data_IF_749584502462
#
_entry.id   IF_749584502462
#
_cell.length_a   1.000
_cell.length_b   1.000
_cell.length_c   1.000
_cell.angle_alpha   90.00
_cell.angle_beta   90.00
_cell.angle_gamma   90.00
#
_symmetry.space_group_name_H-M   'P 1'
#
loop_
_entity.id
_entity.type
_entity.pdbx_description
1 polymer ?
#
# COMPACT_ATOMS: atom_id res chain seq x y z
N UNK A 1 -7.62 -22.15 26.94
CA UNK A 1 -6.32 -21.93 25.73
C UNK A 1 -7.07 -20.83 24.70
N UNK A 2 -8.38 -20.69 25.36
CA UNK A 2 -8.96 -19.72 24.16
C UNK A 2 -8.56 -18.42 23.33
N UNK A 3 -7.26 -17.96 24.16
CA UNK A 3 -6.97 -16.70 23.56
C UNK A 3 -5.85 -17.01 22.36
N UNK A 4 -5.40 -18.14 22.37
CA UNK A 4 -4.37 -18.84 21.38
C UNK A 4 -4.93 -19.01 20.54
N UNK A 5 -5.66 -19.68 20.44
CA UNK A 5 -7.56 -19.96 19.19
C UNK A 5 -7.36 -18.78 18.31
N UNK A 6 -7.64 -17.75 18.85
CA UNK A 6 -8.28 -16.36 18.31
C UNK A 6 -6.52 -15.65 17.50
N UNK A 7 -5.54 -16.12 18.52
CA UNK A 7 -4.32 -15.56 17.61
C UNK A 7 -4.06 -16.30 16.31
N UNK A 8 -4.10 -17.36 16.95
CA UNK A 8 -3.59 -18.33 15.20
C UNK A 8 -5.01 -18.03 14.56
N UNK A 9 -6.31 -17.79 15.12
CA UNK A 9 -7.09 -17.77 13.87
C UNK A 9 -7.22 -16.51 12.96
N UNK A 10 -6.34 -15.64 13.50
CA UNK A 10 -6.10 -14.12 12.99
C UNK A 10 -5.14 -14.32 12.00
N UNK A 11 -3.92 -14.86 12.19
CA UNK A 11 -2.92 -15.00 11.36
C UNK A 11 -3.44 -15.95 10.00
N UNK A 12 -3.71 -17.22 10.95
CA UNK A 12 -4.53 -17.86 9.97
C UNK A 12 -5.28 -17.26 8.48
N UNK A 13 -6.67 -16.35 8.75
CA UNK A 13 -7.28 -15.89 7.96
C UNK A 13 -6.20 -14.87 7.47
N UNK A 14 -5.46 -14.10 7.42
CA UNK A 14 -3.96 -13.52 6.82
C UNK A 14 -3.41 -13.90 6.13
N UNK A 15 -3.09 -15.37 6.57
CA UNK A 15 -2.20 -16.22 5.48
C UNK A 15 -2.70 -16.59 4.83
N UNK A 16 -4.05 -16.55 4.77
CA UNK A 16 -4.97 -17.03 3.46
C UNK A 16 -5.22 -16.12 3.00
N UNK A 17 -5.23 -14.38 3.42
CA UNK A 17 -5.80 -13.78 2.28
C UNK A 17 -4.22 -13.82 1.18
N UNK A 18 -3.40 -14.30 1.94
CA UNK A 18 -2.01 -13.80 0.93
C UNK A 18 -1.84 -14.91 0.09
N UNK A 19 -2.18 -15.61 0.24
CA UNK A 19 -2.08 -16.75 -1.14
C UNK A 19 -3.28 -16.68 -2.48
N UNK A 20 -4.25 -16.18 -1.18
CA UNK A 20 -5.45 -16.14 -2.26
C UNK A 20 -5.01 -14.61 -3.31
N UNK A 21 -4.37 -13.74 -2.62
CA UNK A 21 -3.97 -12.63 -3.31
C UNK A 21 -3.02 -12.76 -4.78
N UNK A 22 -1.90 -14.16 -4.40
CA UNK A 22 -1.09 -14.70 -4.99
C UNK A 22 -1.53 -15.51 -6.09
N UNK A 23 -2.91 -16.36 -6.16
CA UNK A 23 -3.56 -16.87 -6.76
C UNK A 23 -4.56 -16.50 -7.76
N UNK A 24 -4.46 -14.54 -7.72
CA UNK A 24 -5.36 -13.56 -8.09
C UNK A 24 -7.56 -13.65 -7.63
N UNK A 25 -7.32 -13.95 -6.56
CA UNK A 25 -8.70 -14.46 -6.41
C UNK A 25 -8.92 -13.44 -5.35
N UNK A 26 -9.08 -12.25 -6.33
CA UNK A 26 -8.52 -10.67 -5.16
C UNK A 26 -9.91 -10.69 -4.43
N UNK A 27 -11.67 -10.96 -4.79
CA UNK A 27 -12.85 -10.71 -4.06
C UNK A 27 -12.92 -11.94 -2.76
N UNK A 28 -11.91 -12.79 -2.76
CA UNK A 28 -11.70 -13.49 -2.00
C UNK A 28 -10.73 -13.24 -0.59
N UNK A 29 -9.83 -12.74 -1.33
CA UNK A 29 -8.40 -12.27 -0.58
C UNK A 29 -9.15 -10.62 0.10
N UNK A 30 -9.85 -10.26 -0.29
CA UNK A 30 -10.43 -8.83 0.44
C UNK A 30 -11.24 -9.63 1.74
N UNK A 31 -12.14 -10.80 1.22
CA UNK A 31 -12.61 -10.71 2.28
C UNK A 31 -11.95 -11.22 3.77
N UNK A 32 -11.29 -12.38 2.94
CA UNK A 32 -10.42 -12.86 3.92
C UNK A 32 -9.46 -12.20 4.74
N UNK A 33 -9.18 -10.56 4.53
CA UNK A 33 -8.56 -9.63 5.18
C UNK A 33 -9.27 -8.91 6.04
N UNK A 34 -10.40 -8.89 5.57
CA UNK A 34 -11.80 -8.16 6.80
C UNK A 34 -12.17 -9.68 7.41
N UNK A 35 -12.26 -10.78 7.30
CA UNK A 35 -11.75 -11.94 8.41
C UNK A 35 -11.12 -11.83 9.43
N UNK A 36 -9.81 -11.90 8.69
CA UNK A 36 -8.78 -11.94 9.70
C UNK A 36 -8.58 -10.62 10.50
N UNK A 37 -9.01 -9.30 10.29
CA UNK A 37 -9.41 -8.07 11.39
C UNK A 37 -10.69 -8.63 12.60
N UNK A 38 -11.95 -8.82 11.64
CA UNK A 38 -13.09 -9.49 12.50
C UNK A 38 -12.53 -10.65 13.94
N UNK A 39 -11.85 -11.55 13.19
CA UNK A 39 -11.10 -12.26 14.33
C UNK A 39 -9.92 -12.10 15.46
N UNK A 40 -9.19 -10.96 14.98
CA UNK A 40 -8.45 -10.08 15.94
C UNK A 40 -8.78 -9.39 16.58
N UNK A 41 -10.44 -8.76 16.33
CA UNK A 41 -11.35 -8.51 17.36
C UNK A 41 -11.89 -8.84 18.71
N UNK A 42 -11.64 -10.78 18.77
CA UNK A 42 -11.73 -11.63 19.40
C UNK A 42 -11.03 -11.53 20.50
N UNK A 43 -9.81 -11.41 20.09
CA UNK A 43 -8.49 -11.78 21.23
C UNK A 43 -9.16 -11.09 22.58
N UNK A 44 -8.75 -11.17 23.58
CA UNK A 44 -9.23 -10.91 24.74
C UNK A 44 -8.00 -9.71 24.98
N UNK A 45 -8.60 -8.48 25.67
CA UNK A 45 -7.51 -7.34 25.96
C UNK A 45 -6.42 -7.77 27.14
N UNK A 46 -6.69 -8.58 27.73
CA UNK A 46 -5.23 -9.29 28.54
C UNK A 46 -4.62 -9.77 27.86
N UNK A 47 -4.31 -10.39 26.61
CA UNK A 47 -3.59 -11.11 25.86
C UNK A 47 -2.57 -10.14 25.45
N UNK A 48 -1.53 -10.04 25.36
CA UNK A 48 -0.55 -9.96 24.34
C UNK A 48 -0.44 -10.02 23.08
N UNK A 49 -0.69 -8.86 22.05
CA UNK A 49 -1.61 -8.87 20.84
C UNK A 49 -1.39 -7.22 20.42
N UNK A 50 -0.97 -7.44 19.11
CA UNK A 50 -0.62 -5.96 18.93
C UNK A 50 -1.82 -5.69 17.33
N UNK A 51 -2.60 -5.64 17.94
CA UNK A 51 -4.21 -5.01 17.19
C UNK A 51 -3.73 -4.04 15.95
N UNK A 52 -3.01 -2.99 16.60
CA UNK A 52 -2.77 -1.98 15.55
C UNK A 52 -1.71 -2.57 14.37
N UNK A 53 -0.76 -2.93 14.97
CA UNK A 53 0.10 -3.94 13.92
C UNK A 53 -0.56 -4.88 12.70
N UNK A 54 -1.16 -6.07 13.28
CA UNK A 54 -2.03 -6.73 13.06
C UNK A 54 -3.27 -6.11 11.56
N UNK A 55 -3.74 -4.95 12.38
CA UNK A 55 -4.82 -4.34 11.42
C UNK A 55 -4.29 -3.71 10.12
N UNK A 56 -3.02 -2.78 10.64
CA UNK A 56 -2.32 -2.29 9.58
C UNK A 56 -1.83 -3.72 8.49
N UNK A 57 -0.97 -4.63 9.02
CA UNK A 57 -0.87 -5.91 7.51
C UNK A 57 -2.17 -5.95 6.89
N UNK A 58 -3.42 -6.02 7.80
CA UNK A 58 -4.88 -6.89 6.93
C UNK A 58 -4.95 -5.39 6.00
N UNK A 59 -4.39 -4.30 5.93
CA UNK A 59 -5.26 -3.12 5.57
C UNK A 59 -3.95 -2.51 4.09
N UNK A 60 -2.75 -3.31 4.45
CA UNK A 60 -2.24 -3.28 3.47
C UNK A 60 -2.44 -4.37 2.20
N UNK A 61 -2.95 -5.39 3.03
CA UNK A 61 -3.30 -6.71 1.84
C UNK A 61 -4.41 -6.49 0.92
N UNK A 62 -5.14 -5.67 2.76
CA UNK A 62 -6.66 -5.29 1.76
C UNK A 62 -6.46 -4.22 0.35
N UNK A 63 -5.70 -3.11 0.43
CA UNK A 63 -5.45 -2.37 -0.34
C UNK A 63 -4.79 -2.58 -1.67
N UNK A 64 -4.10 -3.70 -2.02
CA UNK A 64 -3.48 -4.64 -2.50
C UNK A 64 -4.93 -5.38 -3.44
N UNK A 65 -5.52 -6.31 -2.60
CA UNK A 65 -6.80 -6.49 -3.22
C UNK A 65 -8.08 -5.89 -3.96
N UNK A 66 -7.89 -4.69 -2.99
CA UNK A 66 -9.00 -3.94 -3.96
C UNK A 66 -8.38 -3.07 -5.11
N UNK A 67 -7.13 -2.61 -5.10
CA UNK A 67 -6.80 -1.97 -6.06
C UNK A 67 -6.82 -2.92 -7.56
N UNK A 68 -6.40 -4.31 -7.37
CA UNK A 68 -6.49 -5.74 -8.45
C UNK A 68 -8.17 -5.24 -9.01
N UNK A 69 -8.91 -5.27 -8.31
CA UNK A 69 -10.35 -5.00 -8.58
C UNK A 69 -10.81 -4.21 -8.88
N UNK A 70 -9.87 -2.87 -9.36
CA UNK A 70 -10.34 -1.45 -9.86
C UNK A 70 -11.02 -0.66 -8.78
N UNK A 71 -11.40 -1.31 -7.20
CA UNK A 71 -11.97 -0.21 -6.24
C UNK A 71 -10.89 0.51 -5.44
N UNK A 72 -10.26 1.79 -6.14
CA UNK A 72 -9.46 2.48 -6.15
C UNK A 72 -10.06 3.41 -5.30
N UNK A 73 -11.18 4.03 -4.60
CA UNK A 73 -11.41 4.56 -3.62
C UNK A 73 -10.93 3.99 -1.81
N UNK A 74 -11.82 2.65 -2.45
CA UNK A 74 -11.28 1.88 -1.16
C UNK A 74 -9.80 1.51 -1.22
N UNK A 75 -9.50 0.60 -1.99
CA UNK A 75 -7.90 0.62 -1.76
C UNK A 75 -6.82 1.70 -0.91
N UNK A 76 -7.14 3.39 -1.69
CA UNK A 76 -6.80 4.23 -0.65
C UNK A 76 -6.82 4.05 0.79
N UNK A 77 -8.02 3.84 0.88
CA UNK A 77 -8.84 4.59 2.35
C UNK A 77 -7.56 2.68 2.92
N UNK A 78 -7.69 2.17 2.77
CA UNK A 78 -7.58 0.87 3.31
C UNK A 78 -5.56 1.12 3.44
N UNK A 79 -5.07 1.88 2.67
CA UNK A 79 -3.04 2.63 2.31
C UNK A 79 -3.31 3.13 3.29
N UNK A 80 -4.11 4.03 3.36
CA UNK A 80 -4.16 5.17 4.10
C UNK A 80 -4.31 4.63 5.99
N UNK A 81 -5.01 3.80 6.25
CA UNK A 81 -5.01 2.83 7.25
C UNK A 81 -3.69 2.41 7.93
N UNK A 82 -3.12 1.37 6.67
CA UNK A 82 -1.83 1.05 7.36
C UNK A 82 -0.98 1.74 7.32
N UNK A 83 -0.43 3.03 6.55
CA UNK A 83 0.47 4.12 6.68
C UNK A 83 0.16 4.51 8.07
N UNK A 84 -1.11 4.90 8.31
CA UNK A 84 -1.35 5.55 9.94
C UNK A 84 -0.44 5.06 11.21
N UNK A 85 -0.41 3.50 10.66
CA UNK A 85 0.79 2.79 12.00
C UNK A 85 2.15 2.83 11.45
N UNK A 86 2.16 2.38 9.92
CA UNK A 86 4.01 2.13 9.42
C UNK A 86 4.50 3.46 9.49
N UNK A 87 3.99 4.89 9.05
CA UNK A 87 4.64 6.08 9.16
C UNK A 87 5.42 6.37 10.74
N UNK A 88 4.48 5.53 11.88
CA UNK A 88 4.93 5.84 12.92
C UNK A 88 5.85 5.04 13.79
N UNK A 89 5.76 3.57 13.27
CA UNK A 89 5.96 2.06 14.19
C UNK A 89 7.13 1.46 12.96
N UNK A 90 6.98 1.78 12.07
CA UNK A 90 6.97 0.27 10.82
C UNK A 90 8.75 0.88 10.42
N UNK A 91 9.43 -0.38 10.67
CA UNK A 91 11.07 -0.72 10.50
C UNK A 91 10.98 -1.14 9.16
N UNK A 92 11.92 -0.16 7.97
CA UNK A 92 11.59 -0.81 6.69
C UNK A 92 12.74 -1.96 6.39
N UNK A 93 13.57 -2.41 7.41
CA UNK A 93 14.54 -3.63 6.91
C UNK A 93 13.74 -4.70 7.47
N UNK A 94 12.94 -4.78 7.99
CA UNK A 94 12.39 -6.08 8.68
C UNK A 94 11.51 -6.46 7.84
N UNK A 95 10.60 -7.35 8.35
CA UNK A 95 9.51 -8.21 7.43
C UNK A 95 8.45 -7.33 7.48
N UNK A 96 8.12 -6.34 8.42
CA UNK A 96 6.84 -5.53 8.26
C UNK A 96 6.95 -4.31 7.25
N UNK A 97 8.20 -4.16 7.19
CA UNK A 97 9.11 -2.92 6.04
C UNK A 97 7.76 -3.45 4.60
N UNK A 98 7.70 -4.60 4.46
CA UNK A 98 7.30 -5.21 3.40
C UNK A 98 6.01 -4.65 2.66
N UNK A 99 4.95 -4.59 4.31
CA UNK A 99 3.72 -4.44 4.33
C UNK A 99 3.38 -2.86 3.92
N UNK A 100 4.89 -1.85 4.50
CA UNK A 100 5.06 -0.35 4.74
C UNK A 100 5.02 -0.23 3.10
N UNK A 101 6.24 -0.51 2.34
CA UNK A 101 6.09 -0.62 0.77
C UNK A 101 5.19 -0.97 0.21
N UNK A 102 4.41 -1.89 0.33
CA UNK A 102 2.84 -2.44 -0.31
C UNK A 102 1.97 -1.52 -0.04
N UNK A 103 1.90 -0.73 1.43
CA UNK A 103 0.96 1.16 1.65
C UNK A 103 1.20 1.88 0.43
N UNK A 104 2.33 1.65 0.67
CA UNK A 104 3.07 3.21 0.09
C UNK A 104 2.25 3.35 -1.97
N UNK A 105 3.02 2.00 -2.24
CA UNK A 105 3.07 1.47 -4.14
C UNK A 105 1.36 1.24 -4.41
N UNK A 106 0.61 0.90 -3.59
CA UNK A 106 -1.02 0.99 -3.50
C UNK A 106 -1.41 2.25 -3.03
N UNK A 107 -1.36 2.83 -2.37
CA UNK A 107 -1.43 4.96 -2.50
C UNK A 107 -1.24 5.17 -3.29
N UNK A 108 -0.04 4.99 -4.16
CA UNK A 108 0.25 5.66 -5.25
C UNK A 108 -0.44 5.14 -6.36
N UNK A 109 -1.02 3.93 -6.61
CA UNK A 109 -1.73 3.50 -7.64
C UNK A 109 -3.20 4.23 -7.84
N UNK A 110 -3.82 4.01 -6.33
CA UNK A 110 -5.15 4.71 -6.50
C UNK A 110 -5.11 5.88 -6.73
N UNK A 111 -3.83 6.72 -6.35
CA UNK A 111 -4.01 8.47 -6.36
C UNK A 111 -3.58 8.09 -8.09
N UNK A 112 -3.41 7.51 -8.63
CA UNK A 112 -2.78 7.60 -10.20
C UNK A 112 -4.27 7.50 -11.02
N UNK A 113 -4.77 6.49 -10.49
CA UNK A 113 -6.38 5.65 -11.02
C UNK A 113 -7.19 7.05 -11.07
N UNK A 114 -7.29 7.99 -9.66
CA UNK A 114 -8.21 9.17 -9.31
C UNK A 114 -8.00 9.81 -9.97
N UNK A 115 -7.34 9.82 -11.05
CA UNK A 115 -6.25 11.29 -11.48
C UNK A 115 -5.89 12.47 -10.65
N UNK A 116 -5.12 11.72 -9.55
CA UNK A 116 -4.13 12.85 -8.54
C UNK A 116 -2.49 12.48 -8.79
N UNK A 117 -2.40 12.95 -10.18
CA UNK A 117 -1.06 12.48 -10.60
C UNK A 117 -0.36 13.20 -9.76
N UNK A 118 -0.10 14.42 -9.16
CA UNK A 118 1.09 15.21 -8.27
C UNK A 118 1.20 14.08 -7.17
N UNK A 119 0.60 13.67 -6.23
CA UNK A 119 0.39 12.54 -5.20
C UNK A 119 0.81 11.54 -6.39
N UNK A 120 0.47 11.04 -6.89
CA UNK A 120 0.58 9.53 -7.58
C UNK A 120 2.18 9.46 -7.39
N UNK A 121 2.86 10.75 -8.04
CA UNK A 121 4.14 10.77 -8.28
C UNK A 121 5.10 10.67 -7.39
N UNK A 122 4.37 11.45 -6.16
CA UNK A 122 5.49 11.97 -4.87
C UNK A 122 5.62 10.27 -4.41
N UNK A 123 3.93 9.32 -4.28
CA UNK A 123 4.59 8.04 -3.54
C UNK A 123 4.67 7.19 -4.47
N UNK A 124 4.84 7.26 -5.87
CA UNK A 124 5.43 6.08 -6.63
C UNK A 124 7.16 6.93 -6.49
N UNK A 125 7.85 8.01 -6.48
CA UNK A 125 9.04 7.87 -5.68
C UNK A 125 9.96 7.38 -4.41
N UNK A 126 8.77 7.74 -3.85
CA UNK A 126 9.15 7.21 -2.06
C UNK A 126 8.91 5.92 -2.04
N UNK A 127 8.41 5.02 -3.23
CA UNK A 127 8.13 3.58 -2.76
C UNK A 127 9.38 2.74 -3.51
N UNK A 128 9.84 3.75 -4.77
CA UNK A 128 11.11 3.20 -5.18
C UNK A 128 12.35 3.63 -4.49
N UNK A 129 12.19 4.63 -3.94
CA UNK A 129 13.48 5.00 -2.80
C UNK A 129 13.01 3.96 -1.73
N UNK A 130 12.42 3.54 -0.94
CA UNK A 130 12.16 2.32 -0.20
C UNK A 130 12.61 1.03 -0.90
N UNK A 131 12.31 0.76 -1.53
CA UNK A 131 12.92 -0.53 -2.10
C UNK A 131 13.91 -0.55 -2.60
N UNK A 132 14.61 0.35 -3.41
CA UNK A 132 15.83 0.30 -3.54
C UNK A 132 16.79 0.54 -2.00
N UNK A 133 16.22 0.82 -0.99
CA UNK A 133 16.81 1.23 0.64
C UNK A 133 16.99 -0.71 1.50
N UNK A 134 15.71 -1.15 1.13
CA UNK A 134 15.48 -2.18 1.50
C UNK A 134 16.98 -3.00 1.59
N UNK A 135 17.12 -3.65 2.76
CA UNK A 135 18.14 -4.97 2.38
C UNK A 135 17.46 -6.38 2.85
N UNK A 136 16.41 -6.54 2.93
CA UNK A 136 15.45 -7.99 2.67
C UNK A 136 15.09 -8.17 1.08
N UNK A 137 15.13 -9.35 1.20
CA UNK A 137 14.35 -9.87 0.00
C UNK A 137 12.98 -9.48 -0.24
N UNK A 138 12.25 -9.20 -1.27
CA UNK A 138 11.18 -9.08 -1.76
C UNK A 138 10.91 -9.76 -2.71
N UNK A 139 9.87 -10.93 -3.41
CA UNK A 139 9.87 -11.19 -4.39
C UNK A 139 9.23 -10.63 -5.35
N UNK A 140 8.20 -9.45 -4.95
CA UNK A 140 7.58 -8.75 -6.10
C UNK A 140 8.58 -7.33 -6.55
N UNK A 141 9.99 -7.27 -5.65
CA UNK A 141 10.85 -6.02 -5.94
C UNK A 141 10.58 -5.40 -7.25
N UNK A 142 11.43 -6.40 -8.44
CA UNK A 142 11.47 -6.22 -9.39
C UNK A 142 10.17 -5.39 -10.35
N UNK A 143 8.90 -6.18 -9.96
CA UNK A 143 7.83 -5.93 -10.39
C UNK A 143 7.37 -4.63 -9.89
N UNK A 144 7.38 -4.05 -8.99
CA UNK A 144 7.06 -3.15 -8.15
C UNK A 144 8.20 -1.88 -9.00
N UNK A 145 9.46 -2.35 -9.08
CA UNK A 145 10.29 -1.06 -9.49
C UNK A 145 10.17 -0.91 -10.84
N UNK A 146 10.19 -1.53 -12.08
CA UNK A 146 8.99 -1.72 -13.77
C UNK A 146 8.01 -1.16 -13.46
N UNK A 147 6.72 -1.07 -12.54
CA UNK A 147 5.54 -0.97 -12.59
C UNK A 147 5.56 0.98 -12.36
N UNK A 148 6.46 1.17 -11.33
CA UNK A 148 6.87 2.13 -10.52
C UNK A 148 7.26 2.70 -11.99
N UNK A 149 8.25 2.78 -12.54
CA UNK A 149 8.98 3.99 -13.57
C UNK A 149 8.49 3.95 -14.66
N UNK A 150 7.77 2.81 -15.51
CA UNK A 150 6.89 3.32 -16.07
C UNK A 150 5.83 4.22 -16.26
N UNK A 151 5.51 4.49 -15.03
CA UNK A 151 4.00 5.32 -13.90
C UNK A 151 5.00 6.81 -14.31
N UNK A 152 6.34 6.77 -13.44
CA UNK A 152 6.67 7.83 -13.32
C UNK A 152 7.25 8.90 -14.05
N UNK A 153 7.49 8.01 -15.56
CA UNK A 153 8.03 8.42 -16.82
C UNK A 153 6.55 8.74 -16.88
N UNK A 154 5.59 8.51 -17.53
CA UNK A 154 4.45 8.89 -18.00
C UNK A 154 3.58 10.28 -17.26
N UNK A 155 3.97 10.28 -16.06
CA UNK A 155 3.36 11.23 -15.48
C UNK A 155 4.45 12.37 -15.42
N UNK A 156 5.77 12.16 -15.49
CA UNK A 156 6.70 13.45 -15.17
C UNK A 156 6.40 14.16 -16.74
N UNK A 157 6.12 12.90 -18.37
CA UNK A 157 6.07 13.64 -19.50
C UNK A 157 4.28 14.37 -19.35
N UNK A 158 3.31 13.57 -18.67
CA UNK A 158 2.55 14.66 -18.21
C UNK A 158 2.41 15.85 -17.99
N UNK A 159 3.22 16.28 -16.94
CA UNK A 159 3.21 17.31 -16.38
C UNK A 159 4.24 18.33 -16.77
N UNK A 160 5.07 17.65 -18.01
CA UNK A 160 5.84 18.86 -18.89
C UNK A 160 4.74 19.02 -19.82
N UNK A 161 3.71 18.65 -20.42
CA UNK A 161 2.93 18.85 -21.48
C UNK A 161 1.56 19.51 -20.75
N UNK A 162 1.19 19.64 -19.69
CA UNK A 162 0.59 20.43 -18.92
C UNK A 162 1.31 21.73 -18.97
N UNK A 163 2.00 22.03 -18.60
CA UNK A 163 3.04 22.96 -18.87
C UNK A 163 2.99 23.96 -20.12
N UNK A 164 1.90 25.32 -20.61
CA UNK A 164 2.02 25.74 -21.65
C UNK A 164 3.36 25.68 -22.65
N UNK A 165 3.38 25.17 -24.07
CA UNK A 165 4.72 26.00 -24.13
C UNK A 165 4.41 27.39 -24.30
N UNK A 166 5.02 28.42 -24.08
CA UNK A 166 5.48 29.62 -24.12
C UNK A 166 4.59 30.36 -22.99
N UNK A 167 4.24 29.81 -21.63
CA UNK A 167 4.38 30.49 -20.43
C UNK A 167 5.56 31.29 -19.90
N UNK A 168 5.24 32.74 -20.56
CA UNK A 168 6.31 33.79 -19.69
C UNK A 168 5.43 33.82 -18.32
N UNK A 169 6.24 33.75 -17.24
CA UNK A 169 6.00 34.38 -16.00
C UNK A 169 5.80 35.86 -16.57
N UNK A 170 5.07 36.25 -14.89
CA UNK A 170 4.50 37.38 -15.60
C UNK A 170 5.59 38.69 -15.28
N UNK A 171 6.55 38.07 -14.22
CA UNK A 171 7.44 39.24 -14.42
C UNK A 171 8.46 39.14 -15.77
N UNK A 172 8.44 38.32 -16.75
CA UNK A 172 9.07 38.44 -17.87
C UNK A 172 8.21 39.60 -18.78
N UNK A 173 7.34 39.99 -18.68
CA UNK A 173 6.74 41.06 -19.47
C UNK A 173 7.20 42.35 -19.43
N UNK A 174 8.26 42.60 -18.17
CA UNK A 174 8.67 43.92 -17.44
C UNK A 174 10.13 44.02 -17.78
N UNK A 175 10.92 43.06 -18.31
CA UNK A 175 12.00 43.38 -18.69
C UNK A 175 12.40 43.52 -20.11
#
# INVERSE_FOLDING_TARGET
MKPLREVAGAYAALGKAERELGEGLFEAAALSCRNAMDVSRTVPAEEVFDHAGFDAFCHAWLSRALGELGRFDESLAAAELSLGYFNRRGELHEETGKMWITAVMQRALAFDALGRQEEALVELQKGVEMLQERKGEMAQKEAYLREASLRIARLEDFQKQAKPSGYKAWWEFWS
#
